data_IF_958225950263
#
_entry.id   IF_958225950263
#
_cell.length_a   1.000
_cell.length_b   1.000
_cell.length_c   1.000
_cell.angle_alpha   90.00
_cell.angle_beta   90.00
_cell.angle_gamma   90.00
#
_symmetry.space_group_name_H-M   'P 1'
#
loop_
_entity.id
_entity.type
_entity.pdbx_description
1 polymer ?
#
# COMPACT_ATOMS: atom_id res chain seq x y z
N UNK A 1 -23.43 -15.89 0.08
CA UNK A 1 -22.67 -15.05 -1.63
C UNK A 1 -22.02 -14.57 -0.87
N UNK A 2 -20.26 -15.27 -1.68
CA UNK A 2 -19.24 -14.41 -1.27
C UNK A 2 -19.14 -13.08 -2.48
N UNK A 3 -19.45 -12.12 -1.98
CA UNK A 3 -19.19 -10.55 -2.30
C UNK A 3 -17.58 -10.51 -2.94
N UNK A 4 -17.35 -10.23 -3.99
CA UNK A 4 -16.01 -10.03 -4.69
C UNK A 4 -15.42 -8.89 -3.99
N UNK A 5 -14.05 -8.51 -3.19
CA UNK A 5 -13.11 -7.59 -2.65
C UNK A 5 -13.97 -6.41 -3.21
N UNK A 6 -14.54 -5.15 -2.76
CA UNK A 6 -14.97 -3.96 -3.23
C UNK A 6 -13.60 -3.56 -2.33
N UNK A 7 -13.09 -2.39 -3.14
CA UNK A 7 -11.61 -1.22 -3.04
C UNK A 7 -12.33 -0.79 -1.63
N UNK A 8 -11.57 -0.77 -0.56
CA UNK A 8 -11.82 -0.21 0.76
C UNK A 8 -11.02 0.87 1.13
N UNK A 9 -11.09 1.71 1.66
CA UNK A 9 -10.47 2.63 2.79
C UNK A 9 -9.50 2.49 4.04
N UNK A 10 -10.38 1.08 4.31
CA UNK A 10 -9.75 0.51 5.49
C UNK A 10 -8.22 0.20 4.70
N UNK A 11 -7.42 0.53 5.65
CA UNK A 11 -6.22 0.53 5.04
C UNK A 11 -4.48 0.05 6.60
N UNK A 12 -5.13 -1.00 7.28
CA UNK A 12 -3.86 -1.93 7.84
C UNK A 12 -2.73 -2.00 7.74
N UNK A 13 -1.57 -1.81 7.41
CA UNK A 13 0.06 -1.76 7.31
C UNK A 13 -0.16 -1.01 6.39
N UNK A 14 -0.66 0.31 5.88
CA UNK A 14 -0.38 1.19 5.16
C UNK A 14 0.41 2.32 6.08
N UNK A 15 1.27 2.97 4.62
CA UNK A 15 2.70 4.09 5.56
C UNK A 15 1.93 5.32 5.23
N UNK A 16 1.99 6.24 5.83
CA UNK A 16 1.27 7.79 5.26
C UNK A 16 2.47 8.64 5.77
N UNK A 17 2.83 9.18 3.92
CA UNK A 17 4.22 10.20 4.29
C UNK A 17 3.57 11.46 3.75
N UNK A 18 3.85 12.51 4.89
CA UNK A 18 4.12 13.90 4.41
C UNK A 18 5.14 14.33 3.88
N UNK A 19 4.96 15.09 2.79
CA UNK A 19 5.48 15.63 1.57
C UNK A 19 6.19 17.42 2.46
N UNK A 20 7.17 17.78 1.94
CA UNK A 20 7.54 19.12 2.35
C UNK A 20 6.71 20.09 1.90
N UNK A 21 5.97 19.98 0.74
CA UNK A 21 4.73 21.07 0.03
C UNK A 21 3.42 20.77 0.74
N UNK A 22 3.60 19.67 1.60
CA UNK A 22 2.21 19.58 2.71
C UNK A 22 1.08 19.02 1.85
N UNK A 23 0.99 18.00 0.93
CA UNK A 23 0.67 16.80 0.04
C UNK A 23 1.15 15.56 1.37
N UNK A 24 0.00 14.88 1.49
CA UNK A 24 0.20 13.45 2.15
C UNK A 24 -0.10 11.75 0.70
N UNK A 25 1.14 11.11 0.69
CA UNK A 25 1.03 10.27 0.21
C UNK A 25 0.68 9.20 1.20
N UNK A 26 -0.59 8.23 0.66
CA UNK A 26 -0.85 7.26 1.86
C UNK A 26 -0.57 5.44 0.52
N UNK A 27 0.65 5.03 0.61
CA UNK A 27 1.00 3.64 -0.02
C UNK A 27 0.31 2.56 0.79
N UNK A 28 -0.04 1.79 -0.39
CA UNK A 28 -0.61 0.66 -0.08
C UNK A 28 -1.29 -0.27 1.19
N UNK A 29 -1.26 -1.03 2.20
CA UNK A 29 -1.77 -1.97 3.13
C UNK A 29 -2.74 -2.55 2.40
N UNK A 30 -3.56 -3.05 3.42
CA UNK A 30 -4.90 -4.24 3.55
C UNK A 30 -6.03 -4.14 3.82
N UNK A 31 -7.33 -4.72 3.60
CA UNK A 31 -8.49 -4.83 4.27
C UNK A 31 -8.63 -6.15 4.69
N UNK A 32 -9.10 -5.94 5.67
CA UNK A 32 -9.47 -7.03 6.69
C UNK A 32 -8.41 -7.63 6.96
N UNK A 33 -8.92 -9.37 7.84
CA UNK A 33 -7.99 -10.14 8.11
C UNK A 33 -8.01 -11.33 7.59
N UNK A 34 -6.86 -12.08 7.15
CA UNK A 34 -6.73 -13.19 5.62
C UNK A 34 -7.54 -14.09 5.68
N UNK A 35 -8.55 -14.22 7.11
CA UNK A 35 -9.59 -15.56 6.78
C UNK A 35 -11.08 -14.46 6.32
N UNK A 36 -11.00 -13.20 5.96
CA UNK A 36 -12.29 -12.91 5.75
C UNK A 36 -12.20 -12.97 4.50
N UNK A 37 -13.38 -13.38 3.72
CA UNK A 37 -13.67 -13.41 2.51
C UNK A 37 -13.63 -11.97 0.98
N UNK A 38 -13.23 -10.97 2.61
CA UNK A 38 -13.28 -9.60 1.49
C UNK A 38 -11.75 -9.36 1.66
N UNK A 39 -10.95 -10.29 2.09
CA UNK A 39 -9.30 -9.08 2.34
C UNK A 39 -8.80 -9.39 0.88
N UNK A 40 -8.08 -8.19 1.11
CA UNK A 40 -7.37 -7.67 0.52
C UNK A 40 -6.10 -6.81 0.50
N UNK A 41 -4.98 -7.42 0.06
CA UNK A 41 -3.48 -6.74 0.06
C UNK A 41 -3.75 -5.40 -1.16
N UNK A 42 -3.32 -4.38 -0.95
CA UNK A 42 -3.35 -3.33 -2.11
C UNK A 42 -2.12 -2.86 -2.74
N UNK A 43 -1.80 -2.71 -3.79
CA UNK A 43 -0.94 -2.10 -4.45
C UNK A 43 -1.36 -0.58 -4.89
N UNK A 44 -1.81 0.13 -4.70
CA UNK A 44 -1.93 1.36 -5.12
C UNK A 44 -1.71 2.45 -4.09
N UNK A 45 -2.03 4.12 -4.78
CA UNK A 45 -1.04 4.97 -4.06
C UNK A 45 -1.93 6.04 -4.06
N UNK A 46 -2.34 6.75 -2.76
CA UNK A 46 -3.27 7.86 -2.82
C UNK A 46 -2.26 9.17 -2.11
N UNK A 47 -2.68 10.23 -3.06
CA UNK A 47 -2.35 11.66 -3.07
C UNK A 47 -3.31 12.14 -2.46
N UNK A 48 -3.24 12.75 -1.23
CA UNK A 48 -3.89 13.79 -0.59
C UNK A 48 -3.17 15.20 -1.07
N UNK A 49 -3.67 16.55 -1.91
CA UNK A 49 -3.22 17.57 -1.78
C UNK A 49 -3.23 18.64 -0.73
N UNK A 50 -3.62 18.01 0.09
CA UNK A 50 -3.84 19.30 1.43
C UNK A 50 -4.68 20.17 1.56
N UNK A 51 -5.28 19.80 0.54
CA UNK A 51 -6.63 20.81 0.06
C UNK A 51 -8.34 20.61 -0.50
N UNK A 52 -7.98 19.25 -0.26
CA UNK A 52 -9.39 18.39 -0.20
C UNK A 52 -9.24 17.22 -1.86
N UNK A 53 -8.10 17.70 -2.31
CA UNK A 53 -8.31 17.03 -3.38
C UNK A 53 -7.53 15.49 -3.63
N UNK A 54 -7.94 14.89 -4.16
CA UNK A 54 -7.34 13.47 -4.02
C UNK A 54 -7.11 12.89 -5.65
N UNK A 55 -6.12 11.95 -5.31
CA UNK A 55 -5.47 11.67 -6.70
C UNK A 55 -5.44 10.22 -6.27
N UNK A 56 -5.87 8.71 -6.76
CA UNK A 56 -5.43 7.59 -6.73
C UNK A 56 -5.03 6.79 -7.94
N UNK A 57 -3.56 6.37 -7.36
CA UNK A 57 -3.17 5.51 -8.81
C UNK A 57 -3.14 3.92 -8.21
N UNK A 58 -3.21 3.53 -9.41
CA UNK A 58 -3.63 2.18 -9.49
C UNK A 58 -2.33 1.32 -10.03
N UNK A 59 -1.84 0.63 -9.42
CA UNK A 59 -0.62 -0.34 -10.73
C UNK A 59 -0.72 -1.63 -10.68
N UNK A 60 -0.34 -2.04 -11.85
CA UNK A 60 -0.15 -3.45 -12.16
C UNK A 60 0.91 -3.95 -11.22
N UNK A 61 0.72 -5.65 -10.79
CA UNK A 61 1.31 -6.17 -10.11
C UNK A 61 2.92 -6.31 -10.47
N UNK A 62 3.32 -6.30 -11.24
CA UNK A 62 4.49 -6.39 -12.61
C UNK A 62 5.38 -5.12 -11.70
N UNK A 63 4.36 -4.13 -11.13
CA UNK A 63 5.17 -2.47 -11.29
C UNK A 63 5.19 -2.48 -10.23
N UNK A 64 4.20 -2.63 -9.31
CA UNK A 64 4.34 -2.20 -7.36
C UNK A 64 3.17 -3.77 -7.17
N UNK A 65 4.38 -4.87 -6.17
CA UNK A 65 3.11 -5.87 -5.96
C UNK A 65 2.46 -5.46 -4.17
N UNK A 66 1.88 -6.18 -4.32
CA UNK A 66 1.00 -5.81 -3.12
C UNK A 66 1.58 -6.13 -1.70
N UNK A 67 1.16 -4.62 -0.96
CA UNK A 67 2.68 -4.62 -0.49
C UNK A 67 1.35 -3.96 1.11
N UNK A 68 1.67 -4.23 2.10
CA UNK A 68 1.37 -4.57 3.92
C UNK A 68 2.42 -4.29 4.87
N UNK A 69 2.60 -3.89 5.73
CA UNK A 69 3.82 -3.65 6.71
C UNK A 69 5.11 -3.08 6.63
N UNK A 70 5.06 -2.19 5.35
CA UNK A 70 6.13 -1.82 5.38
C UNK A 70 6.23 -0.93 6.02
N UNK A 71 8.09 -0.65 5.92
CA UNK A 71 8.33 0.75 6.54
C UNK A 71 8.33 1.83 5.29
N UNK A 72 8.28 2.85 5.37
CA UNK A 72 8.52 3.93 4.01
C UNK A 72 9.12 5.40 5.28
N UNK A 73 9.95 5.63 3.94
CA UNK A 73 10.68 6.88 4.71
C UNK A 73 11.13 7.85 3.36
N UNK A 74 11.05 9.19 3.28
CA UNK A 74 10.94 10.20 2.50
C UNK A 74 12.40 9.91 2.15
N UNK A 75 12.63 9.93 0.67
CA UNK A 75 14.42 10.47 0.77
C UNK A 75 14.09 10.98 -0.80
N UNK A 76 14.49 12.51 -0.40
CA UNK A 76 14.67 13.53 -0.87
C UNK A 76 13.83 13.69 -2.07
N UNK A 77 13.19 12.98 -3.51
CA UNK A 77 12.10 13.08 -4.40
C UNK A 77 11.72 11.51 -4.31
N UNK A 78 11.84 10.47 -3.44
CA UNK A 78 11.53 9.02 -3.62
C UNK A 78 10.55 8.78 -2.24
N UNK A 79 9.95 8.08 -2.02
CA UNK A 79 9.50 7.40 -0.94
C UNK A 79 9.95 5.77 -0.96
N UNK A 80 10.98 5.06 0.07
CA UNK A 80 11.67 3.96 -0.28
C UNK A 80 10.57 3.08 0.41
N UNK A 81 11.00 2.24 0.32
CA UNK A 81 9.87 1.13 1.13
C UNK A 81 10.38 0.10 1.67
N UNK A 82 10.36 -0.66 2.57
CA UNK A 82 11.66 -1.76 2.89
C UNK A 82 10.75 -2.68 3.67
N UNK A 83 10.42 -3.96 3.62
CA UNK A 83 9.43 -4.90 3.79
C UNK A 83 8.51 -4.77 3.35
N UNK A 84 7.58 -6.34 3.93
CA UNK A 84 5.85 -6.46 3.66
C UNK A 84 5.97 -7.85 3.79
N UNK A 85 4.85 -8.23 4.68
CA UNK A 85 4.25 -9.09 4.59
C UNK A 85 3.49 -9.72 3.14
N UNK A 86 2.84 -9.02 2.74
CA UNK A 86 2.41 -9.45 1.10
C UNK A 86 1.72 -11.00 1.44
N UNK A 87 1.44 -10.90 0.29
CA UNK A 87 0.48 -12.78 -0.33
C UNK A 87 1.71 -13.63 0.44
N UNK A 88 0.88 -14.80 1.02
CA UNK A 88 1.84 -16.14 1.11
C UNK A 88 2.70 -16.94 -0.07
N UNK A 89 2.12 -16.88 -1.12
CA UNK A 89 2.93 -16.78 -3.08
C UNK A 89 3.38 -16.34 -3.44
N UNK A 90 3.60 -14.90 -3.07
CA UNK A 90 4.37 -13.99 -3.95
C UNK A 90 6.00 -13.47 -2.59
N UNK A 91 5.71 -14.32 -1.54
CA UNK A 91 7.17 -14.39 -0.65
C UNK A 91 8.11 -14.32 -1.07
N UNK A 92 9.34 -13.93 -0.85
CA UNK A 92 10.75 -14.82 -0.85
C UNK A 92 11.31 -14.97 0.31
N UNK A 93 11.41 -16.41 0.96
CA UNK A 93 12.16 -16.62 1.82
C UNK A 93 14.14 -15.91 1.97
N UNK A 94 14.04 -15.36 2.73
CA UNK A 94 15.71 -15.10 3.03
C UNK A 94 15.62 -13.97 2.23
N UNK A 95 14.65 -12.93 1.93
CA UNK A 95 15.21 -11.94 0.86
C UNK A 95 14.28 -10.81 1.79
N UNK A 96 14.25 -9.62 1.52
CA UNK A 96 13.59 -8.59 2.40
C UNK A 96 13.09 -7.73 0.94
N UNK A 97 11.45 -7.46 0.71
CA UNK A 97 11.46 -6.33 0.18
C UNK A 97 11.60 -5.35 0.11
N UNK A 98 12.55 -4.06 -0.87
CA UNK A 98 12.89 -2.95 -0.83
C UNK A 98 11.78 -2.33 -2.28
N UNK A 99 11.90 -1.33 -2.22
CA UNK A 99 10.98 -0.47 -3.81
C UNK A 99 11.40 0.99 -3.19
#
# INVERSE_FOLDING_TARGET
CRHPPVWSFQRYGASFTRLPDGRWVVIAGEHEDHYDPDFCIYNDVTLFDGQGGVQHFLYPREDFPPTDFHTATLLDDAILLIGALGYPEDRREGETQVL
#
